data_IF_217712082834
#
_entry.id   IF_217712082834
#
_cell.length_a   1.000
_cell.length_b   1.000
_cell.length_c   1.000
_cell.angle_alpha   90.00
_cell.angle_beta   90.00
_cell.angle_gamma   90.00
#
_symmetry.space_group_name_H-M   'P 1'
#
loop_
_entity.id
_entity.type
_entity.pdbx_description
1 polymer ?
#
# COMPACT_ATOMS: atom_id res chain seq x y z
N UNK A 1 32.21 20.49 50.41
CA UNK A 1 32.60 19.26 50.21
C UNK A 1 31.86 18.51 49.50
N UNK A 2 32.27 17.52 48.42
CA UNK A 2 31.73 17.16 47.64
C UNK A 2 33.30 16.13 46.90
N UNK A 3 33.49 15.18 47.25
CA UNK A 3 34.35 14.05 46.23
C UNK A 3 33.58 13.21 45.27
N UNK A 4 34.07 13.36 44.08
CA UNK A 4 33.59 12.71 43.13
C UNK A 4 34.40 12.42 41.90
N UNK A 5 35.52 12.32 41.96
CA UNK A 5 37.01 11.61 41.33
C UNK A 5 35.95 10.46 40.37
N UNK A 6 36.04 10.18 39.16
CA UNK A 6 35.57 9.40 38.05
C UNK A 6 36.45 8.94 37.18
N UNK A 7 37.38 8.08 37.42
CA UNK A 7 38.57 7.95 36.74
C UNK A 7 37.81 6.45 36.13
N UNK A 8 37.99 6.94 34.81
CA UNK A 8 37.61 5.57 33.82
C UNK A 8 38.68 5.90 33.02
N UNK A 9 39.90 5.36 33.00
CA UNK A 9 41.04 4.20 32.45
C UNK A 9 40.51 3.05 31.70
N UNK A 10 39.82 3.05 30.80
CA UNK A 10 39.91 1.88 30.17
C UNK A 10 40.03 2.95 28.42
N UNK A 11 41.38 2.20 27.91
CA UNK A 11 41.43 2.38 26.82
C UNK A 11 40.59 1.91 25.76
N UNK A 12 39.75 2.41 25.39
CA UNK A 12 38.90 2.13 24.20
C UNK A 12 40.06 1.88 23.25
N UNK A 13 40.33 0.31 22.26
CA UNK A 13 41.03 0.69 21.08
C UNK A 13 40.31 1.29 20.27
N UNK A 14 40.56 2.44 19.66
CA UNK A 14 39.83 2.72 18.49
C UNK A 14 39.28 1.99 17.50
N UNK A 15 38.03 1.95 17.87
CA UNK A 15 36.76 1.65 16.63
C UNK A 15 37.43 2.54 15.35
N UNK A 16 37.24 1.69 14.26
CA UNK A 16 37.29 2.65 13.39
C UNK A 16 35.93 4.07 13.61
N UNK A 17 36.23 4.70 12.66
CA UNK A 17 35.37 6.09 13.08
C UNK A 17 34.30 5.45 12.25
N UNK A 18 32.89 6.46 12.96
CA UNK A 18 31.48 5.94 12.14
C UNK A 18 31.68 6.79 10.89
N UNK A 19 31.13 6.04 9.71
CA UNK A 19 31.09 6.59 8.36
C UNK A 19 30.54 8.11 8.10
N UNK A 20 31.27 9.11 7.60
CA UNK A 20 30.69 10.14 7.57
C UNK A 20 29.29 10.32 6.58
N UNK A 21 28.70 11.20 7.42
CA UNK A 21 27.14 11.88 6.33
C UNK A 21 28.15 12.83 5.11
N UNK A 22 27.94 12.45 4.16
CA UNK A 22 28.16 13.01 3.09
C UNK A 22 27.55 14.08 2.31
N UNK A 23 26.42 13.72 2.40
CA UNK A 23 24.88 14.60 2.22
C UNK A 23 23.90 14.44 2.77
N UNK A 24 22.43 15.14 3.43
CA UNK A 24 21.41 14.87 3.72
C UNK A 24 20.33 15.75 2.39
N UNK A 25 19.18 15.14 1.89
CA UNK A 25 18.53 14.89 0.99
C UNK A 25 17.11 14.06 0.69
N UNK A 26 16.88 14.32 -0.83
CA UNK A 26 15.69 13.24 -1.20
C UNK A 26 16.14 12.77 -2.19
N UNK A 27 15.49 11.50 -2.47
CA UNK A 27 15.48 10.48 -3.21
C UNK A 27 14.08 11.15 -4.54
N UNK A 28 14.61 10.03 -5.52
CA UNK A 28 14.00 10.84 -6.82
C UNK A 28 12.60 10.80 -6.19
N UNK A 29 12.01 9.82 -5.92
CA UNK A 29 10.90 9.88 -5.44
C UNK A 29 10.10 10.45 -4.01
N UNK A 30 11.55 11.01 -3.66
CA UNK A 30 10.72 12.41 -2.85
C UNK A 30 11.54 11.80 -1.05
N UNK A 31 11.88 10.30 -0.55
CA UNK A 31 12.26 10.30 0.91
C UNK A 31 13.33 10.79 1.05
N UNK A 32 13.18 11.22 2.19
CA UNK A 32 14.62 11.71 3.17
C UNK A 32 15.83 10.41 3.02
N UNK A 33 16.58 11.16 2.28
CA UNK A 33 18.21 10.11 2.41
C UNK A 33 18.97 10.94 2.72
N UNK A 34 20.05 9.89 3.04
CA UNK A 34 21.53 10.13 3.72
C UNK A 34 22.66 9.49 2.86
N UNK A 35 23.29 10.04 2.65
CA UNK A 35 24.42 9.05 1.57
C UNK A 35 25.97 9.41 2.67
N UNK A 36 26.51 8.30 3.14
CA UNK A 36 27.15 7.97 3.76
C UNK A 36 28.42 7.30 3.23
N UNK A 37 29.59 7.64 3.55
CA UNK A 37 30.84 6.89 3.15
C UNK A 37 30.84 5.72 3.15
N UNK A 38 32.28 5.47 2.47
CA UNK A 38 32.70 4.23 2.79
C UNK A 38 32.93 3.63 4.13
N UNK A 39 32.28 2.33 4.21
CA UNK A 39 32.49 1.48 5.84
C UNK A 39 32.87 -0.16 5.34
N UNK A 40 33.75 -0.72 4.90
CA UNK A 40 34.09 -1.90 4.32
C UNK A 40 33.63 -2.52 5.71
N UNK A 41 32.73 -3.59 5.64
CA UNK A 41 32.23 -4.43 6.84
C UNK A 41 31.52 -3.74 7.58
N UNK A 42 30.93 -3.00 7.31
CA UNK A 42 29.91 -2.28 7.90
C UNK A 42 28.18 -2.34 7.76
N UNK A 43 27.20 -1.88 8.18
CA UNK A 43 25.73 -1.70 8.06
C UNK A 43 25.43 -0.89 9.00
N UNK A 44 24.67 0.04 8.28
CA UNK A 44 24.02 1.15 9.09
C UNK A 44 22.06 0.52 9.22
N UNK A 45 21.70 1.53 9.87
CA UNK A 45 20.05 1.55 10.76
C UNK A 45 19.65 2.92 10.88
N UNK A 46 18.51 3.28 9.92
CA UNK A 46 17.76 4.81 9.93
C UNK A 46 16.64 4.46 10.72
N UNK A 47 16.67 4.34 12.06
CA UNK A 47 15.53 5.48 12.64
C UNK A 47 14.37 6.46 12.54
N UNK A 48 13.09 6.13 12.48
CA UNK A 48 12.52 7.61 12.38
C UNK A 48 11.89 7.57 13.54
N UNK A 49 11.78 9.35 14.34
CA UNK A 49 10.57 9.24 15.00
C UNK A 49 9.91 10.51 14.62
N UNK A 50 8.66 10.81 15.68
CA UNK A 50 7.77 12.06 15.44
C UNK A 50 8.42 13.12 16.49
N UNK A 51 9.21 12.50 17.12
CA UNK A 51 9.83 13.29 18.82
C UNK A 51 11.11 13.54 18.89
N UNK A 52 11.76 14.53 18.97
CA UNK A 52 13.45 14.09 18.99
C UNK A 52 13.53 13.23 20.04
N UNK A 53 12.34 13.72 21.94
CA UNK A 53 12.33 12.99 22.31
C UNK A 53 12.30 11.16 22.68
N UNK A 54 12.19 10.95 21.59
CA UNK A 54 11.48 9.37 21.53
C UNK A 54 12.71 9.02 20.30
N UNK A 55 13.73 9.80 20.27
CA UNK A 55 14.56 8.95 19.09
C UNK A 55 15.04 7.78 19.75
N UNK A 56 15.43 7.63 20.45
CA UNK A 56 16.33 6.78 20.69
C UNK A 56 15.16 5.18 20.89
N UNK A 57 13.90 5.63 20.55
CA UNK A 57 13.19 4.24 20.46
C UNK A 57 12.18 4.20 19.50
N UNK A 58 13.17 5.15 18.78
CA UNK A 58 12.26 5.24 16.78
C UNK A 58 12.35 4.05 16.25
N UNK A 59 11.39 4.24 15.30
CA UNK A 59 11.05 3.23 14.56
C UNK A 59 12.53 2.47 13.38
N UNK A 60 12.83 1.52 13.41
CA UNK A 60 13.70 0.91 12.17
C UNK A 60 12.68 1.12 10.80
N UNK A 61 13.03 2.14 10.04
CA UNK A 61 12.53 2.42 8.74
C UNK A 61 12.95 1.91 7.57
N UNK A 62 14.52 1.77 7.42
CA UNK A 62 15.70 1.05 6.71
C UNK A 62 16.86 1.01 7.21
N UNK A 63 17.34 0.02 6.86
CA UNK A 63 18.75 -0.68 7.07
C UNK A 63 19.32 -0.70 5.65
N UNK A 64 20.86 -0.72 5.37
CA UNK A 64 21.91 -0.79 4.33
C UNK A 64 23.33 -1.58 4.81
N UNK A 65 23.31 -2.33 4.13
CA UNK A 65 25.09 -2.84 4.12
C UNK A 65 25.74 -1.99 3.51
N UNK A 66 26.92 -1.97 4.44
CA UNK A 66 27.84 -1.28 3.28
C UNK A 66 29.06 -1.44 3.17
N UNK A 67 30.18 -0.50 1.92
CA UNK A 67 31.05 -1.51 1.25
C UNK A 67 32.14 -0.50 1.41
N UNK A 68 32.98 -0.51 0.14
CA UNK A 68 34.48 0.17 0.12
C UNK A 68 34.02 1.59 -0.69
N UNK A 69 32.43 1.41 -1.07
CA UNK A 69 32.40 3.00 -1.71
C UNK A 69 30.86 3.66 -0.65
N UNK A 70 30.70 4.54 -1.00
CA UNK A 70 28.94 5.12 -0.43
C UNK A 70 28.11 4.37 -0.82
N UNK A 71 27.29 4.57 0.24
CA UNK A 71 25.71 4.10 0.03
C UNK A 71 24.90 5.02 0.75
N UNK A 72 23.60 5.07 0.12
CA UNK A 72 22.78 5.52 0.33
C UNK A 72 21.66 5.24 1.44
N UNK A 73 21.03 5.53 2.45
CA UNK A 73 20.43 4.81 3.31
C UNK A 73 19.28 5.60 3.01
N UNK A 74 17.51 5.65 3.10
CA UNK A 74 16.74 6.54 3.02
C UNK A 74 15.35 6.17 3.73
N UNK A 75 14.67 6.84 4.26
CA UNK A 75 13.52 6.25 4.96
C UNK A 75 12.65 5.32 3.89
N UNK A 76 11.72 4.62 4.74
CA UNK A 76 10.75 3.87 3.75
C UNK A 76 9.25 4.97 3.01
N UNK A 77 8.89 5.84 4.09
CA UNK A 77 7.91 6.88 3.13
C UNK A 77 8.54 8.21 2.69
N UNK A 78 7.64 8.80 2.50
CA UNK A 78 7.46 10.22 2.53
C UNK A 78 6.96 10.64 3.49
N UNK A 79 7.70 12.02 3.87
CA UNK A 79 7.48 12.89 5.10
C UNK A 79 6.46 13.59 4.61
N UNK A 80 5.62 13.65 5.89
CA UNK A 80 4.65 15.01 5.43
C UNK A 80 4.41 15.66 6.49
N UNK A 81 4.80 15.76 6.95
CA UNK A 81 5.10 16.63 8.65
C UNK A 81 7.08 16.53 9.14
N UNK A 82 7.11 17.44 10.37
CA UNK A 82 8.48 16.81 10.36
C UNK A 82 9.03 15.64 10.85
N UNK A 83 9.88 15.22 10.74
CA UNK A 83 10.37 13.79 11.03
C UNK A 83 11.83 14.08 11.75
N UNK A 84 12.31 13.22 12.91
CA UNK A 84 13.71 13.47 13.35
C UNK A 84 14.53 11.86 13.06
N UNK A 85 15.52 11.72 12.77
CA UNK A 85 16.20 10.51 12.24
C UNK A 85 17.61 10.36 13.18
N UNK A 86 17.68 8.83 13.33
CA UNK A 86 18.69 8.59 14.14
C UNK A 86 19.47 7.48 13.25
N UNK A 87 20.80 7.88 12.88
CA UNK A 87 21.23 6.67 12.02
C UNK A 87 22.62 6.21 13.40
N UNK A 88 22.43 4.86 12.91
CA UNK A 88 23.21 3.64 13.77
C UNK A 88 24.14 2.93 13.03
N UNK A 89 25.21 2.56 13.32
CA UNK A 89 26.43 2.14 12.53
C UNK A 89 27.14 0.81 13.40
N UNK A 90 26.93 -0.16 12.53
CA UNK A 90 27.46 -1.65 13.21
C UNK A 90 28.36 -2.26 12.17
N UNK A 91 29.11 -2.99 12.71
CA UNK A 91 29.92 -4.17 12.19
C UNK A 91 29.62 -5.30 12.26
N UNK A 92 29.77 -5.72 10.75
CA UNK A 92 29.89 -7.14 10.35
C UNK A 92 29.98 -8.61 11.76
N UNK A 93 31.68 -7.89 12.55
CA UNK A 93 31.70 -8.81 13.41
C UNK A 93 31.13 -8.78 15.04
N UNK A 94 29.93 -7.45 14.92
CA UNK A 94 29.13 -7.79 15.64
C UNK A 94 27.89 -7.26 14.98
N UNK A 95 27.42 -8.43 14.82
CA UNK A 95 26.06 -8.32 13.55
C UNK A 95 25.03 -8.38 15.21
N UNK A 96 24.34 -7.47 15.47
CA UNK A 96 23.18 -7.50 15.86
C UNK A 96 22.09 -8.01 15.35
N UNK A 97 20.97 -8.24 16.40
CA UNK A 97 19.31 -8.32 15.82
C UNK A 97 18.49 -7.49 15.79
N UNK A 98 18.24 -7.00 15.07
CA UNK A 98 17.17 -5.48 15.09
C UNK A 98 15.86 -5.81 15.43
N UNK A 99 15.20 -6.81 15.00
CA UNK A 99 13.90 -7.36 15.18
C UNK A 99 13.60 -8.49 16.00
N UNK A 100 14.85 -9.09 16.66
CA UNK A 100 14.83 -10.06 17.63
C UNK A 100 14.48 -11.26 16.77
N UNK A 101 13.99 -11.79 16.00
CA UNK A 101 14.37 -13.14 15.22
C UNK A 101 14.99 -13.99 15.73
N UNK A 102 16.15 -14.20 15.87
CA UNK A 102 16.79 -14.90 16.32
C UNK A 102 18.10 -14.66 14.90
N UNK A 103 18.04 -14.32 13.88
CA UNK A 103 19.07 -14.59 12.90
C UNK A 103 19.59 -12.64 13.02
N UNK A 104 20.88 -13.01 12.80
CA UNK A 104 21.49 -11.33 12.73
C UNK A 104 21.12 -10.65 11.58
N UNK A 105 21.33 -9.38 11.75
CA UNK A 105 20.67 -8.25 10.94
C UNK A 105 21.90 -8.59 9.28
N UNK A 106 23.23 -9.35 9.49
CA UNK A 106 23.92 -9.10 8.54
C UNK A 106 23.93 -10.15 7.81
N UNK A 107 23.32 -11.50 8.35
CA UNK A 107 22.86 -12.98 7.59
C UNK A 107 21.65 -12.18 7.10
N UNK A 108 20.40 -11.40 7.25
CA UNK A 108 19.30 -11.93 6.84
C UNK A 108 19.48 -10.17 5.45
N UNK A 109 20.25 -9.46 5.46
CA UNK A 109 20.47 -8.37 4.33
C UNK A 109 20.98 -9.37 3.22
N UNK A 110 21.91 -10.51 3.87
CA UNK A 110 22.56 -11.30 2.42
C UNK A 110 21.48 -11.98 1.59
N UNK A 111 20.21 -12.43 2.17
CA UNK A 111 19.28 -12.95 1.14
C UNK A 111 17.93 -11.76 1.60
N UNK A 112 17.63 -10.93 0.42
CA UNK A 112 16.41 -10.01 1.20
C UNK A 112 15.28 -10.68 0.33
N UNK A 113 13.79 -10.50 1.24
CA UNK A 113 13.55 -11.31 0.15
C UNK A 113 12.92 -12.53 0.82
N UNK A 114 13.91 -13.50 1.49
CA UNK A 114 13.77 -14.50 2.55
C UNK A 114 13.93 -14.04 3.38
N UNK A 115 15.02 -13.46 4.34
CA UNK A 115 14.72 -12.67 5.24
C UNK A 115 14.22 -10.48 5.01
N UNK A 116 14.36 -10.96 6.58
CA UNK A 116 13.57 -8.88 6.13
C UNK A 116 14.38 -8.58 7.75
N UNK A 117 15.68 -8.24 7.82
CA UNK A 117 15.84 -7.26 8.98
C UNK A 117 15.38 -6.49 10.04
N UNK A 118 14.62 -6.01 9.37
CA UNK A 118 13.16 -5.07 10.19
C UNK A 118 12.14 -5.58 10.13
N UNK A 119 11.72 -7.05 10.05
CA UNK A 119 10.29 -7.75 9.98
C UNK A 119 10.67 -9.06 10.88
N UNK A 120 10.10 -9.68 11.85
CA UNK A 120 10.89 -10.91 12.78
C UNK A 120 9.70 -11.99 12.47
N UNK A 121 9.27 -12.16 11.18
CA UNK A 121 8.41 -12.68 10.71
C UNK A 121 9.58 -14.22 10.25
N UNK A 122 8.99 -15.43 10.46
CA UNK A 122 9.81 -16.74 10.27
C UNK A 122 9.74 -16.81 8.77
N UNK A 123 10.63 -17.10 7.89
CA UNK A 123 10.67 -17.43 6.65
C UNK A 123 9.53 -18.15 6.16
N UNK A 124 8.90 -18.16 5.22
CA UNK A 124 8.20 -19.60 4.42
C UNK A 124 9.16 -19.76 3.29
N UNK A 125 8.73 -20.94 2.41
CA UNK A 125 9.33 -21.38 1.05
C UNK A 125 8.87 -20.42 0.42
N UNK A 126 9.80 -20.04 -0.20
CA UNK A 126 10.02 -19.43 -1.20
C UNK A 126 8.86 -19.39 -2.69
N UNK A 127 8.55 -20.74 -3.25
CA UNK A 127 7.69 -20.73 -3.58
C UNK A 127 5.98 -20.32 -3.08
N UNK A 128 5.99 -19.81 -1.70
CA UNK A 128 4.41 -19.54 -1.38
C UNK A 128 4.33 -17.95 -1.08
N UNK A 129 5.87 -17.47 -0.57
CA UNK A 129 5.65 -16.14 -0.63
C UNK A 129 6.90 -15.73 0.15
N UNK A 130 7.30 -14.31 0.40
CA UNK A 130 8.59 -13.33 0.29
C UNK A 130 8.27 -12.55 1.55
N UNK A 131 9.29 -12.03 2.78
CA UNK A 131 8.95 -11.44 3.60
C UNK A 131 9.23 -9.64 3.28
N UNK A 132 9.97 -9.67 1.68
CA UNK A 132 9.95 -8.00 1.31
C UNK A 132 10.32 -8.66 -0.15
N UNK A 133 9.61 -7.53 -1.02
CA UNK A 133 10.03 -7.51 -2.06
C UNK A 133 11.00 -6.77 -2.60
N UNK A 134 12.20 -7.50 -3.24
CA UNK A 134 13.21 -6.24 -3.81
C UNK A 134 13.43 -5.89 -4.67
N UNK A 135 12.59 -6.00 -5.89
CA UNK A 135 12.62 -5.04 -6.72
C UNK A 135 10.87 -5.58 -7.69
N UNK A 136 10.81 -4.66 -9.45
CA UNK A 136 9.75 -4.94 -9.82
C UNK A 136 9.23 -6.13 -10.04
N UNK A 137 10.47 -7.02 -10.42
CA UNK A 137 11.00 -8.32 -11.29
C UNK A 137 9.88 -9.39 -10.20
N UNK A 138 10.29 -9.01 -8.84
CA UNK A 138 10.26 -9.74 -7.92
C UNK A 138 8.57 -9.52 -7.97
N UNK A 139 8.17 -8.51 -7.43
CA UNK A 139 5.93 -8.20 -7.39
C UNK A 139 5.80 -8.67 -8.45
N UNK A 140 6.32 -8.39 -9.98
CA UNK A 140 5.44 -9.13 -10.91
C UNK A 140 5.27 -10.88 -11.23
N UNK A 141 6.68 -11.43 -10.45
CA UNK A 141 6.29 -13.18 -10.22
C UNK A 141 5.56 -13.61 -9.36
N UNK A 142 5.47 -12.56 -8.51
CA UNK A 142 4.27 -12.43 -7.34
C UNK A 142 2.92 -12.46 -7.29
N UNK A 143 2.52 -11.68 -8.03
CA UNK A 143 1.68 -11.30 -8.43
C UNK A 143 0.61 -11.69 -9.44
N UNK A 144 -0.76 -11.81 -8.84
CA UNK A 144 -1.92 -12.27 -9.45
C UNK A 144 -2.12 -11.54 -10.42
N UNK A 145 -3.02 -11.76 -11.15
CA UNK A 145 -3.84 -11.17 -12.35
C UNK A 145 -5.33 -11.13 -12.82
N UNK A 146 -5.62 -10.46 -12.11
CA UNK A 146 -7.23 -10.53 -11.86
C UNK A 146 -7.85 -10.29 -13.50
N UNK A 147 -8.85 -11.18 -13.69
CA UNK A 147 -9.09 -11.24 -15.50
C UNK A 147 -10.60 -10.71 -14.86
N UNK A 148 -11.01 -10.18 -14.25
CA UNK A 148 -12.68 -9.67 -14.01
C UNK A 148 -12.87 -8.86 -15.46
N UNK A 149 -14.37 -9.23 -15.93
CA UNK A 149 -14.66 -8.37 -17.18
C UNK A 149 -14.50 -6.91 -16.50
N UNK A 150 -14.41 -5.85 -16.60
CA UNK A 150 -13.60 -4.35 -16.93
C UNK A 150 -12.99 -4.08 -16.03
N UNK A 151 -11.67 -4.69 -15.50
CA UNK A 151 -10.59 -4.22 -15.18
C UNK A 151 -9.61 -5.31 -15.67
N UNK A 152 -9.06 -4.84 -16.86
CA UNK A 152 -7.68 -5.75 -17.90
C UNK A 152 -6.77 -5.80 -16.84
N UNK A 153 -6.14 -6.68 -16.00
CA UNK A 153 -4.22 -6.78 -15.83
C UNK A 153 -4.09 -5.65 -14.68
N UNK A 154 -5.10 -5.95 -13.55
CA UNK A 154 -4.74 -5.44 -12.38
C UNK A 154 -3.67 -6.31 -11.73
N UNK A 155 -2.09 -5.86 -11.38
CA UNK A 155 -1.51 -6.88 -10.97
C UNK A 155 -1.93 -6.36 -9.46
N UNK A 156 -1.68 -7.85 -8.56
CA UNK A 156 -1.96 -7.64 -6.99
C UNK A 156 -1.28 -8.88 -6.34
N UNK A 157 -0.37 -8.10 -5.31
CA UNK A 157 0.61 -9.05 -4.45
C UNK A 157 -0.36 -9.23 -3.29
N UNK A 158 -0.88 -10.12 -2.63
CA UNK A 158 -1.82 -10.32 -1.23
C UNK A 158 -0.35 -10.05 -0.19
N UNK A 159 -0.90 -9.13 0.65
CA UNK A 159 0.25 -9.56 2.37
C UNK A 159 -0.80 -9.77 3.15
N UNK A 160 -0.20 -10.31 4.25
CA UNK A 160 -0.87 -10.42 5.83
C UNK A 160 0.25 -10.15 6.47
N UNK A 161 -0.55 -9.22 7.62
CA UNK A 161 -0.05 -8.90 8.58
C UNK A 161 0.07 -9.41 10.00
N UNK A 162 0.38 -10.42 10.57
CA UNK A 162 -0.20 -11.14 11.82
C UNK A 162 0.37 -9.86 13.29
N UNK A 163 -0.13 -10.42 14.10
CA UNK A 163 -0.05 -9.74 15.68
C UNK A 163 -0.33 -7.96 15.29
N UNK A 164 -1.23 -7.67 14.65
CA UNK A 164 -1.38 -6.00 14.69
C UNK A 164 -1.99 -5.31 15.94
N UNK A 165 -2.57 -6.46 17.11
CA UNK A 165 -2.49 -5.67 18.19
C UNK A 165 -1.66 -6.00 19.14
N UNK A 166 -0.43 -6.36 18.94
CA UNK A 166 0.58 -5.91 19.61
C UNK A 166 2.03 -5.19 19.31
N UNK A 167 3.22 -4.86 19.82
CA UNK A 167 4.26 -4.20 19.26
C UNK A 167 4.98 -4.91 18.15
N UNK A 168 4.88 -5.48 18.03
CA UNK A 168 5.78 -6.73 16.57
C UNK A 168 4.77 -7.35 15.80
N UNK A 169 4.04 -6.43 15.05
CA UNK A 169 3.73 -7.17 13.77
C UNK A 169 4.58 -8.16 13.20
N UNK A 170 4.30 -9.08 12.16
CA UNK A 170 4.89 -9.49 11.66
C UNK A 170 3.81 -9.33 9.91
N UNK A 171 5.18 -9.48 8.82
CA UNK A 171 4.48 -9.04 7.43
C UNK A 171 4.81 -10.16 6.48
N UNK A 172 4.06 -10.92 6.09
CA UNK A 172 4.24 -11.81 4.69
C UNK A 172 3.74 -11.05 3.33
N UNK A 173 4.18 -11.20 2.36
CA UNK A 173 3.40 -11.21 0.94
C UNK A 173 3.36 -12.69 0.12
N UNK A 174 2.08 -13.00 0.04
CA UNK A 174 1.87 -14.31 -0.56
C UNK A 174 1.96 -14.06 -2.13
N UNK A 175 2.75 -15.35 -2.27
CA UNK A 175 2.67 -15.38 -3.87
C UNK A 175 1.19 -15.68 -4.60
N UNK A 176 0.74 -14.70 -5.04
CA UNK A 176 -1.13 -14.85 -5.49
C UNK A 176 -1.04 -15.38 -6.59
N UNK A 177 -0.29 -15.96 -7.24
CA UNK A 177 -0.28 -16.58 -8.44
C UNK A 177 -0.68 -18.30 -7.89
N UNK A 178 -0.57 -18.46 -6.36
CA UNK A 178 -0.55 -19.49 -6.15
C UNK A 178 -1.47 -19.72 -4.80
N UNK A 179 -2.00 -18.77 -4.12
CA UNK A 179 -2.63 -18.42 -3.04
C UNK A 179 -3.63 -17.85 -3.67
N UNK A 180 -4.87 -17.82 -3.90
CA UNK A 180 -6.08 -16.66 -4.34
C UNK A 180 -6.72 -15.94 -3.37
N UNK A 181 -6.50 -16.45 -1.96
CA UNK A 181 -7.51 -16.51 -0.54
C UNK A 181 -6.46 -16.50 0.41
N UNK A 182 -5.91 -14.93 1.23
CA UNK A 182 -5.42 -15.22 2.15
C UNK A 182 -5.62 -16.13 3.60
N UNK A 183 -7.17 -17.18 3.65
CA UNK A 183 -6.79 -18.00 4.39
C UNK A 183 -6.10 -18.98 3.93
N UNK A 184 -5.76 -19.29 2.58
CA UNK A 184 -5.48 -20.07 1.94
C UNK A 184 -3.59 -20.27 2.37
N UNK A 185 -2.92 -19.19 2.13
CA UNK A 185 -1.11 -18.64 2.62
C UNK A 185 -1.50 -19.33 4.00
N UNK A 186 -2.26 -18.59 4.74
CA UNK A 186 -2.07 -18.36 5.85
C UNK A 186 -2.21 -20.07 6.47
N UNK A 187 -2.76 -21.07 5.83
CA UNK A 187 -3.32 -22.40 6.84
C UNK A 187 -2.03 -23.31 6.23
N UNK A 188 -1.98 -23.12 4.57
CA UNK A 188 -0.49 -23.85 3.59
C UNK A 188 1.17 -23.80 4.22
N UNK A 189 0.94 -22.26 3.84
CA UNK A 189 2.31 -21.70 3.70
C UNK A 189 3.04 -21.06 5.16
N UNK A 190 2.12 -20.85 5.44
CA UNK A 190 2.73 -19.96 7.45
C UNK A 190 2.64 -20.76 8.48
N UNK A 191 1.18 -21.58 8.29
CA UNK A 191 0.70 -22.53 9.33
C UNK A 191 0.20 -22.10 10.43
N UNK A 192 -0.60 -21.29 10.84
CA UNK A 192 -1.17 -19.85 11.47
C UNK A 192 -2.07 -20.79 12.03
N UNK A 193 -3.41 -20.58 10.82
CA UNK A 193 -4.29 -20.51 11.24
C UNK A 193 -5.28 -22.30 10.60
N UNK A 194 -5.44 -22.88 11.12
CA UNK A 194 -6.24 -23.91 10.39
C UNK A 194 -8.09 -24.02 10.37
N UNK A 195 -8.68 -22.92 10.76
CA UNK A 195 -10.09 -22.28 10.57
C UNK A 195 -10.41 -21.31 10.30
N UNK A 196 -10.99 -21.17 9.42
CA UNK A 196 -11.43 -20.08 8.17
C UNK A 196 -12.10 -19.29 8.84
N UNK A 197 -12.99 -20.02 10.06
CA UNK A 197 -13.77 -19.06 11.05
C UNK A 197 -13.03 -17.83 12.35
N UNK A 198 -12.06 -18.58 12.86
CA UNK A 198 -10.98 -17.77 13.44
C UNK A 198 -9.86 -16.85 13.11
N UNK A 199 -9.71 -17.61 11.44
CA UNK A 199 -9.09 -16.56 10.56
C UNK A 199 -9.74 -14.83 10.29
N UNK A 200 -10.86 -15.51 10.05
CA UNK A 200 -11.91 -14.27 9.59
C UNK A 200 -12.23 -13.48 11.00
N UNK A 201 -13.02 -13.91 12.09
CA UNK A 201 -13.00 -13.18 13.24
C UNK A 201 -11.93 -12.22 13.84
N UNK A 202 -10.49 -12.77 13.46
CA UNK A 202 -9.44 -12.22 14.12
C UNK A 202 -8.87 -11.40 12.62
N UNK A 203 -9.05 -11.22 11.63
CA UNK A 203 -9.12 -10.74 10.57
C UNK A 203 -9.93 -9.31 10.17
N UNK A 204 -10.98 -9.22 10.05
CA UNK A 204 -12.16 -8.45 9.62
C UNK A 204 -13.40 -8.12 10.72
N UNK A 205 -13.45 -6.78 10.09
CA UNK A 205 -14.63 -6.48 10.93
C UNK A 205 -14.67 -6.16 12.44
N UNK A 206 -13.67 -6.10 13.34
CA UNK A 206 -13.76 -5.66 14.47
C UNK A 206 -11.92 -5.16 15.14
N UNK A 207 -12.18 -3.29 14.71
CA UNK A 207 -10.97 -3.14 15.42
C UNK A 207 -10.55 -2.77 16.96
N UNK A 208 -12.01 -3.08 17.58
CA UNK A 208 -11.02 -3.76 19.49
C UNK A 208 -10.21 -4.80 19.51
N UNK A 209 -10.29 -5.94 18.71
CA UNK A 209 -9.82 -7.60 18.75
C UNK A 209 -9.09 -7.63 17.65
N UNK A 210 -9.40 -6.77 16.77
CA UNK A 210 -8.35 -6.91 15.29
C UNK A 210 -7.25 -7.85 15.72
N UNK A 211 -6.67 -8.72 15.49
CA UNK A 211 -5.14 -9.36 15.34
C UNK A 211 -4.50 -9.58 14.42
N UNK A 212 -5.15 -9.66 12.82
CA UNK A 212 -4.31 -9.61 11.62
C UNK A 212 -5.08 -8.35 10.63
N UNK A 213 -3.96 -7.85 10.01
CA UNK A 213 -4.39 -7.28 8.46
C UNK A 213 -4.10 -8.34 7.10
N UNK A 214 -5.36 -8.24 6.25
CA UNK A 214 -5.20 -8.47 5.03
C UNK A 214 -5.70 -8.02 3.82
N UNK A 215 -4.72 -7.88 3.20
CA UNK A 215 -5.12 -6.75 1.98
C UNK A 215 -4.16 -6.97 0.42
N UNK A 216 -4.13 -6.23 -0.03
CA UNK A 216 -3.61 -6.18 -1.80
C UNK A 216 -2.71 -4.96 -2.24
N UNK A 217 -1.55 -5.41 -2.41
CA UNK A 217 -0.35 -4.61 -2.78
C UNK A 217 -0.99 -4.26 -4.32
N UNK A 218 -1.26 -2.93 -4.88
CA UNK A 218 -1.47 -3.21 -6.58
C UNK A 218 -0.69 -2.32 -7.30
N UNK A 219 -0.40 -2.25 -8.25
CA UNK A 219 0.63 -1.53 -9.17
C UNK A 219 -0.26 -1.15 -10.01
N UNK A 220 -0.35 0.43 -10.34
CA UNK A 220 -0.62 1.29 -11.12
C UNK A 220 0.22 2.07 -11.96
N UNK A 221 0.84 1.33 -12.69
CA UNK A 221 1.67 1.54 -13.78
C UNK A 221 1.32 2.97 -14.59
N UNK A 222 0.35 3.32 -14.77
CA UNK A 222 0.05 4.46 -15.76
C UNK A 222 -0.69 5.41 -14.60
N UNK A 223 -0.03 5.64 -13.89
CA UNK A 223 -0.50 6.61 -13.04
C UNK A 223 0.76 7.47 -12.91
N UNK A 224 0.65 8.65 -13.26
CA UNK A 224 1.36 10.09 -13.09
C UNK A 224 1.27 11.06 -12.09
N UNK A 225 2.38 11.42 -11.42
CA UNK A 225 1.97 12.43 -10.60
C UNK A 225 2.26 13.66 -10.95
N UNK A 226 2.10 14.42 -10.13
CA UNK A 226 2.03 16.22 -10.02
C UNK A 226 3.53 16.52 -10.66
N UNK A 227 4.48 15.77 -11.00
CA UNK A 227 6.08 15.84 -10.70
C UNK A 227 6.39 15.16 -12.05
N UNK A 228 5.61 14.40 -13.12
CA UNK A 228 5.36 13.63 -14.13
C UNK A 228 5.91 12.32 -13.54
N UNK A 229 6.13 11.98 -12.12
CA UNK A 229 6.84 10.59 -11.96
C UNK A 229 5.60 9.22 -12.23
N UNK A 230 5.98 8.38 -12.82
CA UNK A 230 5.37 7.18 -13.54
C UNK A 230 5.02 6.32 -12.30
N UNK A 231 4.32 5.69 -12.13
CA UNK A 231 3.64 4.53 -11.59
C UNK A 231 3.69 4.86 -9.61
N UNK A 232 2.61 3.66 -9.44
CA UNK A 232 2.35 4.23 -7.58
C UNK A 232 1.89 2.90 -7.56
N UNK A 233 2.05 2.02 -6.16
CA UNK A 233 1.57 1.12 -5.61
C UNK A 233 0.77 1.26 -4.56
N UNK A 234 -0.56 1.01 -4.45
CA UNK A 234 -1.64 1.36 -3.37
C UNK A 234 -1.53 0.22 -2.46
N UNK A 235 -1.48 0.02 -1.30
CA UNK A 235 -2.28 -0.59 -0.16
C UNK A 235 -4.11 -0.59 -0.27
N UNK A 236 -4.22 -1.76 -0.20
CA UNK A 236 -5.90 -1.86 -0.25
C UNK A 236 -6.39 -3.06 0.74
N UNK A 237 -7.46 -3.19 1.34
CA UNK A 237 -8.23 -3.74 1.90
C UNK A 237 -9.19 -4.00 1.58
N UNK A 238 -9.89 -5.27 2.13
CA UNK A 238 -11.23 -5.78 1.30
C UNK A 238 -12.33 -4.24 1.66
N UNK A 239 -13.19 -3.74 0.33
CA UNK A 239 -14.14 -2.95 0.70
C UNK A 239 -14.79 -2.67 2.08
N UNK A 240 -15.50 -3.80 2.69
CA UNK A 240 -16.61 -3.49 3.48
C UNK A 240 -15.35 -3.60 4.73
N UNK A 241 -14.32 -3.78 4.86
CA UNK A 241 -13.67 -4.01 5.99
C UNK A 241 -13.02 -2.37 6.81
N UNK A 242 -14.06 -2.23 7.84
CA UNK A 242 -13.54 -1.01 8.38
C UNK A 242 -12.37 -0.81 9.14
N UNK A 243 -11.24 -0.93 8.28
CA UNK A 243 -9.65 -0.61 9.00
C UNK A 243 -9.31 0.52 9.50
N UNK A 244 -9.47 0.70 10.85
CA UNK A 244 -8.83 2.12 11.39
C UNK A 244 -7.59 2.48 11.17
N UNK A 245 -6.93 3.92 11.55
CA UNK A 245 -6.00 4.42 11.06
C UNK A 245 -4.89 3.79 11.97
N UNK A 246 -4.59 3.30 13.05
CA UNK A 246 -3.90 2.47 14.24
C UNK A 246 -3.05 1.32 13.52
N UNK A 247 -4.26 0.88 12.40
CA UNK A 247 -3.96 -0.31 11.56
C UNK A 247 -3.70 -0.41 10.70
N UNK A 248 -3.93 1.05 9.82
CA UNK A 248 -3.41 1.23 8.33
C UNK A 248 -2.20 1.93 8.50
N UNK A 249 -1.61 2.49 9.05
CA UNK A 249 -0.47 3.00 10.06
C UNK A 249 0.57 1.92 10.22
N UNK A 250 -0.01 0.57 10.71
CA UNK A 250 1.30 -0.20 11.42
C UNK A 250 1.13 -0.74 9.86
N UNK A 251 0.74 -1.47 8.98
CA UNK A 251 0.54 -2.38 8.15
C UNK A 251 1.13 -1.25 6.80
N UNK A 252 0.77 -0.03 6.54
CA UNK A 252 1.58 0.49 5.96
C UNK A 252 3.06 0.93 5.74
N UNK A 253 3.50 1.05 6.96
CA UNK A 253 4.41 1.30 7.35
C UNK A 253 5.93 0.26 7.19
N UNK A 254 4.92 -1.38 7.62
CA UNK A 254 5.64 -2.50 7.25
C UNK A 254 6.04 -2.68 5.79
N UNK A 255 5.41 -2.59 4.86
CA UNK A 255 4.80 -2.50 3.69
C UNK A 255 5.64 -1.63 3.03
N UNK A 256 5.77 -0.50 3.30
CA UNK A 256 6.44 0.52 2.16
C UNK A 256 8.30 0.40 3.23
N UNK A 257 8.38 -0.16 4.42
CA UNK A 257 10.28 -0.75 4.78
C UNK A 257 10.12 -1.48 4.33
N UNK A 258 9.51 -2.83 3.70
CA UNK A 258 9.64 -4.20 3.46
C UNK A 258 9.62 -3.63 1.32
N UNK A 259 9.83 -2.79 0.89
CA UNK A 259 9.70 -2.81 -0.51
C UNK A 259 10.31 -1.31 -0.73
N UNK A 260 11.61 -1.59 -0.65
CA UNK A 260 12.39 -0.39 -0.59
C UNK A 260 12.53 0.01 -2.45
N UNK A 261 13.03 -0.61 -3.52
CA UNK A 261 12.81 -0.21 -4.45
C UNK A 261 11.13 0.74 -5.08
N UNK A 262 10.32 1.00 -4.49
CA UNK A 262 9.25 1.66 -4.97
C UNK A 262 9.79 3.10 -4.73
N UNK A 263 10.56 3.75 -3.90
CA UNK A 263 11.35 5.03 -3.74
C UNK A 263 10.28 6.12 -2.95
N UNK A 264 9.13 5.49 -2.24
CA UNK A 264 8.45 6.43 -1.95
C UNK A 264 7.08 6.27 -2.87
N UNK A 265 6.77 6.16 -3.85
CA UNK A 265 5.94 5.24 -5.12
C UNK A 265 4.68 4.49 -4.42
N UNK A 266 4.18 4.55 -3.08
CA UNK A 266 3.25 4.08 -2.14
C UNK A 266 2.29 5.21 -1.87
N UNK A 267 1.07 4.55 -1.57
CA UNK A 267 0.17 4.82 -1.39
C UNK A 267 -1.31 4.15 -0.48
N UNK A 268 -1.76 4.27 0.72
CA UNK A 268 -2.99 4.38 1.12
C UNK A 268 -4.15 4.41 -0.04
N UNK A 269 -4.92 3.49 -0.72
CA UNK A 269 -6.28 3.96 -1.23
C UNK A 269 -7.36 3.18 -0.66
N UNK A 270 -8.23 4.43 0.17
CA UNK A 270 -9.53 3.87 0.67
C UNK A 270 -10.25 3.66 -0.49
N UNK A 271 -10.57 3.06 -0.75
CA UNK A 271 -10.95 2.27 -2.19
C UNK A 271 -12.50 2.23 -2.19
N UNK A 272 -12.81 1.93 -1.12
CA UNK A 272 -14.79 1.59 -0.90
C UNK A 272 -15.09 3.28 0.11
N UNK A 273 -16.20 3.21 0.26
CA UNK A 273 -17.05 4.07 0.86
C UNK A 273 -16.95 4.29 2.71
N UNK A 274 -16.80 2.78 3.07
CA UNK A 274 -16.68 2.76 4.22
C UNK A 274 -15.37 2.71 4.86
N UNK A 275 -14.13 2.59 4.01
CA UNK A 275 -12.52 3.44 4.15
C UNK A 275 -12.73 4.54 4.18
N UNK A 276 -13.61 5.78 3.42
CA UNK A 276 -13.35 6.50 2.75
C UNK A 276 -14.07 7.36 4.19
N UNK A 277 -15.26 6.85 4.61
CA UNK A 277 -15.85 7.64 6.23
C UNK A 277 -14.75 7.62 7.39
N UNK A 278 -14.08 6.79 7.23
CA UNK A 278 -13.12 6.27 8.83
C UNK A 278 -12.08 7.13 8.06
N UNK A 279 -11.45 7.13 7.33
CA UNK A 279 -10.47 7.98 6.42
C UNK A 279 -10.92 9.38 6.68
N UNK A 280 -11.93 10.05 6.36
CA UNK A 280 -12.43 10.98 6.88
C UNK A 280 -12.65 11.27 8.25
N UNK A 281 -13.04 10.37 9.20
CA UNK A 281 -13.41 10.80 10.59
C UNK A 281 -11.73 10.57 11.70
N UNK A 282 -10.86 10.09 10.88
CA UNK A 282 -9.53 9.87 11.33
C UNK A 282 -8.52 10.85 10.68
N UNK A 283 -8.81 11.95 9.75
CA UNK A 283 -8.37 12.68 9.38
C UNK A 283 -7.27 13.35 9.72
N UNK A 284 -7.04 13.93 10.54
CA UNK A 284 -6.16 14.25 11.87
C UNK A 284 -4.38 13.53 12.01
N UNK A 285 -5.70 12.16 12.15
CA UNK A 285 -4.32 10.86 12.33
C UNK A 285 -3.71 10.79 11.24
N UNK A 286 -4.38 10.68 10.10
CA UNK A 286 -3.28 10.52 8.70
C UNK A 286 -2.57 11.49 8.39
N UNK A 287 -2.89 12.59 8.51
CA UNK A 287 -2.08 13.87 8.06
C UNK A 287 -1.09 13.95 8.93
N UNK A 288 -0.90 14.05 10.30
CA UNK A 288 0.12 13.61 11.09
C UNK A 288 0.89 12.37 11.11
N UNK A 289 0.31 11.65 10.31
CA UNK A 289 1.25 10.39 10.11
C UNK A 289 1.87 10.36 9.03
N UNK A 290 2.86 9.29 8.42
CA UNK A 290 3.73 8.94 7.58
C UNK A 290 3.24 8.27 6.44
N UNK A 291 1.65 7.81 6.65
CA UNK A 291 0.85 7.18 5.21
C UNK A 291 0.41 8.18 4.32
N UNK A 292 1.26 8.32 3.04
CA UNK A 292 0.46 8.95 2.17
C UNK A 292 -0.47 8.11 1.37
N UNK A 293 -1.84 8.94 1.30
CA UNK A 293 -2.96 8.65 0.87
C UNK A 293 -3.39 9.06 -0.27
N UNK A 294 -3.92 8.01 -1.23
CA UNK A 294 -4.54 8.57 -2.63
C UNK A 294 -5.65 8.56 -3.10
N UNK A 295 -6.82 9.42 -2.86
CA UNK A 295 -8.26 9.11 -3.47
C UNK A 295 -8.61 8.71 -4.71
N UNK A 296 -9.89 7.98 -5.10
CA UNK A 296 -9.60 7.19 -6.28
C UNK A 296 -9.75 8.10 -7.14
N UNK A 297 -10.44 9.80 -7.21
CA UNK A 297 -10.26 10.63 -8.34
C UNK A 297 -8.64 10.46 -8.93
N UNK A 298 -8.02 11.16 -8.13
CA UNK A 298 -6.51 11.29 -8.17
C UNK A 298 -5.87 10.22 -8.52
N UNK A 299 -6.14 9.19 -8.40
CA UNK A 299 -5.91 7.51 -8.60
C UNK A 299 -5.94 7.57 -10.49
N UNK A 300 -7.16 8.05 -10.63
CA UNK A 300 -7.43 8.06 -11.76
C UNK A 300 -7.58 8.77 -12.95
N UNK A 301 -7.04 10.42 -12.43
CA UNK A 301 -7.30 11.42 -12.58
C UNK A 301 -6.57 11.52 -13.99
N UNK A 302 -5.81 10.44 -14.79
CA UNK A 302 -5.33 10.12 -16.17
C UNK A 302 -6.37 9.37 -17.51
N UNK A 303 -6.88 8.67 -16.45
CA UNK A 303 -7.97 7.63 -17.19
C UNK A 303 -9.45 8.22 -17.62
N UNK A 304 -9.12 8.27 -19.06
CA UNK A 304 -10.19 8.52 -19.65
C UNK A 304 -11.39 8.33 -20.01
N UNK A 305 -11.35 6.40 -19.56
CA UNK A 305 -12.25 5.54 -20.05
C UNK A 305 -12.15 4.33 -19.10
N UNK A 306 -13.12 3.91 -18.90
CA UNK A 306 -12.80 2.13 -18.24
C UNK A 306 -14.02 1.32 -18.91
N UNK A 307 -13.95 0.83 -19.07
CA UNK A 307 -15.00 -0.35 -19.30
C UNK A 307 -15.11 -1.34 -18.12
N UNK A 308 -16.44 -0.96 -17.09
CA UNK A 308 -16.36 -2.05 -15.82
C UNK A 308 -17.50 -2.92 -15.71
N UNK A 309 -18.65 -2.77 -17.03
CA UNK A 309 -19.54 -4.18 -17.04
C UNK A 309 -19.88 -4.02 -18.52
N UNK A 310 -19.06 -5.49 -19.68
CA UNK A 310 -19.15 -4.78 -20.67
C UNK A 310 -20.38 -5.50 -21.43
N UNK A 311 -20.98 -4.77 -22.22
CA UNK A 311 -22.52 -5.32 -22.52
C UNK A 311 -22.95 -4.34 -23.53
N UNK A 312 -24.55 -4.18 -23.87
CA UNK A 312 -25.03 -3.27 -25.02
C UNK A 312 -26.74 -2.88 -23.85
N UNK A 313 -26.93 -2.06 -24.29
CA UNK A 313 -28.53 -1.65 -23.82
C UNK A 313 -29.10 -0.67 -24.67
N UNK A 314 -30.11 -0.17 -24.46
CA UNK A 314 -31.28 0.78 -25.54
C UNK A 314 -31.53 2.03 -24.19
N UNK A 315 -31.79 2.85 -24.49
CA UNK A 315 -32.54 3.45 -23.52
C UNK A 315 -32.65 5.76 -23.82
N UNK A 316 -33.12 6.34 -23.49
CA UNK A 316 -32.87 7.63 -23.51
C UNK A 316 -31.26 8.21 -22.93
N UNK A 317 -31.11 8.75 -23.37
CA UNK A 317 -29.43 9.33 -22.84
C UNK A 317 -29.92 10.52 -22.06
N UNK A 318 -29.73 10.35 -20.75
CA UNK A 318 -29.89 11.44 -19.56
C UNK A 318 -28.89 11.71 -18.75
N UNK A 319 -28.88 12.46 -18.12
CA UNK A 319 -27.49 13.11 -17.13
C UNK A 319 -28.43 12.89 -16.07
N UNK A 320 -28.15 12.40 -15.21
CA UNK A 320 -29.20 12.44 -13.62
C UNK A 320 -28.41 13.85 -12.29
N UNK A 321 -29.34 14.12 -11.87
CA UNK A 321 -28.76 15.22 -10.72
C UNK A 321 -29.24 15.17 -9.65
N UNK A 322 -29.93 14.15 -9.16
CA UNK A 322 -30.46 14.12 -7.95
C UNK A 322 -31.54 12.76 -8.01
N UNK A 323 -32.50 12.90 -7.31
CA UNK A 323 -33.55 12.12 -7.29
C UNK A 323 -34.60 12.02 -8.42
N UNK A 324 -34.45 11.61 -9.58
CA UNK A 324 -34.90 11.43 -10.81
C UNK A 324 -35.44 9.47 -10.54
N UNK A 325 -36.58 9.68 -11.26
CA UNK A 325 -37.37 8.60 -11.49
C UNK A 325 -36.53 7.79 -12.80
N UNK A 326 -35.78 6.62 -12.51
CA UNK A 326 -35.34 6.07 -13.65
C UNK A 326 -35.74 4.94 -13.73
N UNK A 327 -35.66 4.47 -14.91
CA UNK A 327 -36.32 3.05 -15.37
C UNK A 327 -35.16 2.11 -16.30
N UNK A 328 -35.64 0.91 -16.97
CA UNK A 328 -34.88 0.35 -17.79
C UNK A 328 -35.11 0.90 -19.03
N UNK A 329 -35.52 2.23 -19.77
CA UNK A 329 -35.23 2.90 -20.60
C UNK A 329 -34.52 3.83 -20.92
N UNK A 330 -33.45 3.71 -19.71
CA UNK A 330 -33.34 5.06 -19.47
C UNK A 330 -31.77 4.88 -19.67
N UNK A 331 -30.28 5.36 -20.59
CA UNK A 331 -29.02 5.28 -20.09
C UNK A 331 -29.05 6.55 -19.40
N UNK A 332 -27.95 6.21 -18.28
CA UNK A 332 -27.72 6.98 -17.31
C UNK A 332 -26.38 7.65 -16.79
N UNK A 333 -26.07 9.31 -17.28
CA UNK A 333 -25.00 9.60 -16.94
C UNK A 333 -25.11 9.86 -15.16
N UNK A 334 -24.19 9.51 -14.56
CA UNK A 334 -23.93 10.22 -13.26
C UNK A 334 -23.00 11.01 -12.67
N UNK A 335 -23.22 12.04 -12.65
CA UNK A 335 -22.05 13.05 -11.99
C UNK A 335 -21.81 13.03 -10.91
N UNK A 336 -22.59 12.51 -9.53
CA UNK A 336 -22.10 11.95 -8.32
C UNK A 336 -22.62 10.16 -8.21
N UNK A 337 -21.91 9.38 -7.44
CA UNK A 337 -22.12 7.95 -7.31
C UNK A 337 -23.38 7.94 -6.19
N UNK A 338 -24.60 7.23 -6.95
CA UNK A 338 -26.00 7.32 -6.10
C UNK A 338 -25.70 5.91 -5.42
N UNK A 339 -26.43 6.27 -4.27
CA UNK A 339 -26.25 5.10 -2.99
C UNK A 339 -27.01 4.07 -3.03
N UNK A 340 -28.27 4.20 -3.76
CA UNK A 340 -29.23 3.28 -4.46
C UNK A 340 -28.97 3.19 -6.49
N UNK A 341 -29.18 2.11 -7.05
CA UNK A 341 -29.33 1.84 -7.85
C UNK A 341 -30.67 1.08 -8.75
N UNK A 342 -31.84 1.71 -9.39
CA UNK A 342 -32.05 1.30 -10.03
C UNK A 342 -31.91 0.23 -11.62
N UNK A 343 -32.83 -0.40 -11.60
CA UNK A 343 -32.38 -0.89 -12.94
C UNK A 343 -32.95 -0.30 -14.33
N UNK A 344 -31.46 -0.20 -14.92
CA UNK A 344 -31.62 1.03 -16.22
C UNK A 344 -31.15 0.36 -17.50
N UNK A 345 -31.05 0.70 -18.57
CA UNK A 345 -30.59 0.14 -19.59
C UNK A 345 -29.20 0.55 -20.01
N UNK A 346 -28.64 1.09 -19.24
CA UNK A 346 -27.27 1.76 -19.46
C UNK A 346 -26.36 2.11 -18.37
N UNK A 347 -25.51 2.41 -17.78
CA UNK A 347 -24.70 3.12 -16.51
C UNK A 347 -23.54 3.83 -17.25
N UNK A 348 -23.36 5.35 -17.26
CA UNK A 348 -21.93 6.04 -17.56
C UNK A 348 -21.70 6.93 -16.16
N UNK A 349 -20.58 6.76 -15.44
CA UNK A 349 -20.11 7.35 -14.60
C UNK A 349 -19.17 8.44 -14.79
N UNK A 350 -19.35 9.93 -14.52
CA UNK A 350 -18.13 10.94 -14.33
C UNK A 350 -17.27 10.64 -13.53
N UNK A 351 -17.25 9.72 -12.17
CA UNK A 351 -16.35 9.49 -11.04
C UNK A 351 -15.64 8.33 -11.38
N UNK A 352 -13.92 7.93 -11.73
CA UNK A 352 -13.45 6.86 -11.52
C UNK A 352 -14.17 5.63 -10.45
N UNK A 353 -14.58 4.73 -11.15
CA UNK A 353 -15.21 3.17 -10.10
C UNK A 353 -14.25 2.65 -10.11
N UNK A 354 -13.96 1.33 -9.23
CA UNK A 354 -13.28 0.29 -9.43
C UNK A 354 -14.26 -0.82 -9.96
N UNK A 355 -13.79 -1.98 -10.54
CA UNK A 355 -14.58 -3.11 -10.72
C UNK A 355 -15.68 -3.55 -9.71
N UNK A 356 -15.14 -3.51 -7.94
CA UNK A 356 -16.10 -4.61 -6.91
C UNK A 356 -16.65 -2.88 -6.19
N UNK A 357 -17.03 -2.13 -7.06
CA UNK A 357 -17.87 -0.66 -6.77
C UNK A 357 -19.05 -1.44 -5.90
N UNK A 358 -19.71 -0.73 -5.65
CA UNK A 358 -21.09 -1.14 -5.29
C UNK A 358 -22.35 -0.98 -6.52
N UNK A 359 -21.98 0.50 -7.33
CA UNK A 359 -22.20 0.67 -8.57
C UNK A 359 -22.36 -0.80 -9.78
N UNK A 360 -20.70 -1.09 -9.64
CA UNK A 360 -20.85 -2.14 -10.63
C UNK A 360 -21.34 -3.59 -10.65
N UNK A 361 -20.94 -3.48 -9.07
CA UNK A 361 -21.23 -4.89 -8.66
C UNK A 361 -23.29 -5.29 -8.74
N UNK A 362 -23.51 -3.83 -9.02
CA UNK A 362 -25.14 -3.93 -8.96
C UNK A 362 -25.32 -4.03 -10.74
N UNK A 363 -24.49 -3.30 -11.02
CA UNK A 363 -24.40 -3.19 -12.91
C UNK A 363 -24.16 -4.58 -13.43
N UNK A 364 -23.51 -6.03 -12.27
CA UNK A 364 -23.22 -6.99 -12.89
C UNK A 364 -24.25 -8.08 -12.45
N UNK A 365 -25.18 -7.95 -11.29
CA UNK A 365 -26.20 -8.29 -11.02
C UNK A 365 -27.19 -8.36 -11.96
N UNK A 366 -27.35 -6.96 -12.75
CA UNK A 366 -28.69 -6.86 -13.50
C UNK A 366 -27.95 -6.47 -14.46
N UNK A 367 -26.92 -7.50 -15.16
CA UNK A 367 -26.20 -7.82 -16.91
C UNK A 367 -26.81 -6.20 -17.79
N UNK A 368 -26.18 -4.96 -16.75
CA UNK A 368 -26.37 -3.77 -17.41
C UNK A 368 -25.00 -3.04 -17.86
N UNK A 369 -25.01 -2.91 -18.83
CA UNK A 369 -23.86 -2.41 -19.22
C UNK A 369 -23.31 -0.82 -18.64
N UNK A 370 -21.94 -1.04 -18.21
CA UNK A 370 -21.43 -0.13 -16.73
C UNK A 370 -20.07 0.67 -17.54
N UNK A 371 -19.63 1.62 -17.75
CA UNK A 371 -18.47 2.31 -18.08
C UNK A 371 -18.26 3.74 -17.19
N UNK A 372 -16.75 3.84 -16.50
CA UNK A 372 -16.47 5.14 -16.19
C UNK A 372 -16.22 5.82 -17.91
N UNK A 373 -16.35 7.22 -17.55
CA UNK A 373 -16.30 7.93 -18.80
C UNK A 373 -15.96 9.60 -19.02
N UNK A 374 -14.65 10.25 -18.92
CA UNK A 374 -14.40 11.38 -17.79
C UNK A 374 -14.97 12.55 -18.79
N UNK A 375 -15.85 13.67 -18.04
CA UNK A 375 -16.47 14.30 -18.54
C UNK A 375 -17.89 14.08 -19.30
N UNK A 376 -18.30 12.70 -19.85
CA UNK A 376 -18.95 11.92 -20.46
C UNK A 376 -20.37 13.02 -20.92
N UNK A 377 -21.04 13.83 -19.71
CA UNK A 377 -22.42 14.80 -19.77
C UNK A 377 -22.11 15.91 -20.80
N UNK A 378 -20.43 16.34 -21.05
CA UNK A 378 -20.23 17.20 -21.47
C UNK A 378 -19.24 17.15 -22.77
N UNK A 379 -19.02 15.93 -23.28
CA UNK A 379 -17.70 15.12 -24.17
C UNK A 379 -18.94 15.73 -25.58
N UNK A 380 -17.68 15.94 -25.92
CA UNK A 380 -18.30 16.88 -27.59
C UNK A 380 -18.99 15.41 -28.54
N UNK A 381 -18.56 14.02 -28.31
CA UNK A 381 -19.05 12.86 -28.98
C UNK A 381 -20.22 12.36 -28.01
N UNK A 382 -20.31 12.36 -26.57
CA UNK A 382 -21.84 12.19 -26.29
C UNK A 382 -23.29 13.02 -25.76
N UNK A 383 -22.18 14.44 -25.70
CA UNK A 383 -23.41 16.23 -25.94
C UNK A 383 -24.49 15.82 -26.30
N UNK A 384 -24.20 15.59 -27.54
CA UNK A 384 -25.35 15.93 -29.15
C UNK A 384 -26.16 14.79 -28.77
N UNK A 385 -25.80 13.41 -28.11
CA UNK A 385 -26.89 12.87 -27.99
C UNK A 385 -27.96 12.71 -26.44
N UNK A 386 -27.73 13.71 -25.55
CA UNK A 386 -28.67 13.84 -24.23
C UNK A 386 -29.79 14.34 -24.75
N UNK A 387 -31.04 13.47 -24.21
CA UNK A 387 -32.51 13.40 -24.59
C UNK A 387 -32.44 12.56 -25.80
N UNK A 388 -31.83 11.99 -26.44
CA UNK A 388 -31.99 11.04 -27.66
C UNK A 388 -31.88 9.63 -26.85
N UNK A 389 -32.74 8.84 -28.02
CA UNK A 389 -32.73 7.25 -28.00
C UNK A 389 -31.79 7.03 -28.47
N UNK A 390 -30.46 6.32 -27.78
CA UNK A 390 -29.35 5.98 -28.47
C UNK A 390 -29.38 3.94 -28.03
N UNK A 391 -28.39 3.74 -28.81
CA UNK A 391 -27.95 2.64 -28.61
C UNK A 391 -26.39 2.29 -27.82
N UNK A 392 -26.05 2.25 -26.70
CA UNK A 392 -24.73 1.87 -25.82
C UNK A 392 -24.28 0.95 -25.98
N UNK A 393 -23.20 0.62 -25.67
CA UNK A 393 -22.58 -0.44 -26.05
C UNK A 393 -21.36 -0.29 -25.59
N UNK A 394 -20.70 -1.12 -24.43
CA UNK A 394 -19.56 -0.81 -23.43
C UNK A 394 -18.62 -2.16 -24.20
N UNK A 395 -17.65 -1.92 -24.80
CA UNK A 395 -16.58 -3.05 -24.89
C UNK A 395 -15.74 -3.13 -23.93
N UNK A 396 -15.09 -3.88 -24.27
CA UNK A 396 -13.58 -4.56 -23.16
C UNK A 396 -12.39 -3.40 -23.28
#
# INVERSE_FOLDING_TARGET
>A
MILGTCCWIGTALPGPANPKINSIGHTPGGKIAFELGPDPGGYHILRRSNALSELGSGRPVAIVRSNSSAVTIADSSRPKSRAFYQLSHFRSSQAGDLDNDGFSDWLEMARPGYYNPINPAPPVNRIHGSLMLTNRAHYERMAGRDGRPGAPEIREVKFLVYNVHTPTPVLYFADTTRYQYHYDFTNQAVNRYNSVSLFQSHTYFNNSTRRNLAGSLIAHDNYVDEKGQRGLYTVEFWPSDPVAFRFVEKGYELIAASMPFVDGNIAYHPASETQRTIYEDEQEAFDNSYVNVIQTDELYRNVVFTGLNPGEGYGRLRVVNGSEILSVRDVVIFRNIPNDLTHVGGIITEIPQTPLSHVNLKAMQNNTPNAYIRDASSHPDIAPFLGENVYYRVDR
#
